data_IF_853801219535
#
_entry.id   IF_853801219535
#
_cell.length_a   1.000
_cell.length_b   1.000
_cell.length_c   1.000
_cell.angle_alpha   90.00
_cell.angle_beta   90.00
_cell.angle_gamma   90.00
#
_symmetry.space_group_name_H-M   'P 1'
#
loop_
_entity.id
_entity.type
_entity.pdbx_description
1 polymer ?
#
# COMPACT_ATOMS: atom_id res chain seq x y z
N UNK A 1 -7.45 14.51 2.06
CA UNK A 1 -6.19 13.76 1.92
C UNK A 1 -4.96 14.35 0.82
N UNK A 2 -5.71 14.80 -0.21
CA UNK A 2 -4.45 15.30 -1.07
C UNK A 2 -3.99 16.54 -0.50
N UNK A 3 -4.97 17.79 -0.25
CA UNK A 3 -4.02 18.66 0.38
C UNK A 3 -2.80 18.89 1.34
N UNK A 4 -3.66 17.75 2.49
CA UNK A 4 -2.42 17.24 3.81
C UNK A 4 -1.28 16.37 3.24
N UNK A 5 -1.38 15.29 2.38
CA UNK A 5 0.15 14.56 2.28
C UNK A 5 0.72 15.27 0.89
N UNK A 6 0.17 16.90 0.42
CA UNK A 6 0.48 17.42 -1.10
C UNK A 6 0.98 16.27 -1.79
N UNK A 7 0.16 15.81 -2.80
CA UNK A 7 0.17 14.36 -3.26
C UNK A 7 -1.40 14.24 -3.46
N UNK A 8 -1.46 13.55 -5.09
CA UNK A 8 -2.67 13.25 -5.50
C UNK A 8 -2.50 11.29 -5.31
N UNK A 9 -3.52 10.89 -5.23
CA UNK A 9 -4.10 9.39 -5.25
C UNK A 9 -3.26 8.59 -6.49
N UNK A 10 -2.83 7.46 -6.50
CA UNK A 10 -2.74 6.84 -7.97
C UNK A 10 -4.81 6.17 -8.32
N UNK A 11 -5.44 6.10 -7.11
CA UNK A 11 -6.40 5.33 -7.23
C UNK A 11 -6.97 5.65 -5.82
N UNK A 12 -8.72 5.79 -5.88
CA UNK A 12 -9.57 6.25 -4.81
C UNK A 12 -11.12 5.46 -5.01
N UNK A 13 -11.20 5.16 -3.77
CA UNK A 13 -12.57 4.59 -3.59
C UNK A 13 -13.45 5.92 -2.76
N UNK A 14 -14.68 5.50 -3.48
CA UNK A 14 -15.85 6.55 -2.55
C UNK A 14 -16.88 4.99 -1.90
N UNK A 15 -17.57 5.38 -1.00
CA UNK A 15 -18.63 4.46 -0.42
C UNK A 15 -20.28 4.19 -1.79
N UNK A 16 -20.72 3.50 -1.34
CA UNK A 16 -21.44 2.90 -2.54
C UNK A 16 -21.16 3.30 -3.80
N UNK A 17 -20.13 3.27 -4.67
CA UNK A 17 -19.40 3.37 -6.09
C UNK A 17 -19.57 2.34 -5.98
N UNK A 18 -20.25 1.37 -7.29
CA UNK A 18 -20.05 0.27 -7.90
C UNK A 18 -19.33 0.31 -8.70
N UNK A 19 -18.73 -0.73 -8.69
CA UNK A 19 -17.22 -1.28 -9.57
C UNK A 19 -17.05 -2.70 -9.76
N UNK A 20 -17.56 -3.40 -11.31
CA UNK A 20 -17.11 -4.68 -12.03
C UNK A 20 -16.92 -4.32 -13.43
N UNK A 21 -17.74 -5.97 -14.04
CA UNK A 21 -17.05 -6.77 -13.06
C UNK A 21 -15.93 -7.41 -13.05
N UNK A 22 -15.13 -7.69 -11.70
CA UNK A 22 -14.06 -8.62 -11.45
C UNK A 22 -13.89 -9.61 -12.38
N UNK A 23 -12.52 -10.77 -12.41
CA UNK A 23 -12.98 -11.63 -13.48
C UNK A 23 -13.72 -12.62 -13.17
N UNK A 24 -14.21 -12.80 -12.24
CA UNK A 24 -15.09 -13.99 -11.66
C UNK A 24 -17.05 -13.52 -12.23
N UNK A 25 -16.99 -12.18 -12.70
CA UNK A 25 -18.08 -11.59 -13.36
C UNK A 25 -18.78 -11.17 -11.94
N UNK A 26 -18.70 -10.91 -10.94
CA UNK A 26 -19.01 -10.15 -9.88
C UNK A 26 -18.83 -8.73 -9.80
N UNK A 27 -19.90 -7.99 -9.62
CA UNK A 27 -19.90 -6.76 -8.96
C UNK A 27 -20.23 -6.57 -7.56
N UNK A 28 -19.74 -5.23 -6.96
CA UNK A 28 -19.45 -4.75 -5.70
C UNK A 28 -19.58 -3.06 -5.49
N UNK A 29 -20.29 -3.17 -4.26
CA UNK A 29 -20.37 -1.54 -3.96
C UNK A 29 -18.91 -1.45 -2.64
N UNK A 30 -18.06 -0.62 -3.60
CA UNK A 30 -17.08 0.22 -2.44
C UNK A 30 -17.83 0.45 -0.74
N UNK A 31 -17.49 -0.34 0.15
CA UNK A 31 -17.80 -0.35 1.78
C UNK A 31 -17.10 0.62 1.99
N UNK A 32 -16.11 1.44 1.66
CA UNK A 32 -14.99 1.97 2.66
C UNK A 32 -14.81 3.91 1.45
N UNK A 33 -14.64 4.39 1.87
CA UNK A 33 -13.59 5.24 1.28
C UNK A 33 -12.25 5.56 1.55
N UNK A 34 -11.87 5.17 -0.06
CA UNK A 34 -10.05 5.15 0.04
C UNK A 34 -9.12 5.79 -0.33
N UNK A 35 -8.50 6.41 -0.51
CA UNK A 35 -7.47 6.83 -1.11
C UNK A 35 -5.88 6.10 -1.46
N UNK A 36 -5.59 5.78 -2.53
CA UNK A 36 -4.46 4.76 -2.32
C UNK A 36 -3.28 5.41 -3.26
N UNK A 37 -2.11 5.25 -2.80
CA UNK A 37 -0.89 4.71 -3.59
C UNK A 37 -0.24 3.89 -3.98
N UNK A 38 -0.20 3.30 -5.27
CA UNK A 38 0.21 2.28 -5.75
C UNK A 38 1.14 2.21 -6.68
N UNK A 39 2.49 2.18 -6.50
CA UNK A 39 4.04 2.18 -7.12
C UNK A 39 4.25 1.37 -8.45
N UNK A 40 3.43 0.40 -8.59
CA UNK A 40 3.49 -0.79 -9.61
C UNK A 40 3.68 -0.18 -10.84
N UNK A 41 2.84 0.82 -11.32
CA UNK A 41 2.73 1.21 -12.54
C UNK A 41 3.80 2.11 -12.21
N UNK A 42 4.40 3.13 -11.43
CA UNK A 42 5.63 4.05 -11.20
C UNK A 42 6.68 3.05 -11.32
N UNK A 43 7.14 2.34 -10.63
CA UNK A 43 8.32 1.87 -10.05
C UNK A 43 8.74 0.51 -11.12
N UNK A 44 7.45 -0.50 -11.06
CA UNK A 44 7.59 -2.02 -12.05
C UNK A 44 7.62 -2.98 -11.01
N UNK A 45 7.07 -4.19 -11.57
CA UNK A 45 6.52 -5.18 -10.71
C UNK A 45 8.03 -5.68 -10.55
N UNK A 46 8.95 -5.58 -10.75
CA UNK A 46 10.58 -6.64 -10.91
C UNK A 46 11.57 -5.37 -10.05
N UNK A 47 11.24 -4.80 -9.70
CA UNK A 47 11.77 -3.46 -9.18
C UNK A 47 11.75 -4.03 -7.71
N UNK A 48 13.32 -4.03 -7.05
CA UNK A 48 13.37 -4.28 -5.11
C UNK A 48 12.54 -3.36 -4.46
N UNK A 49 12.01 -4.04 -3.54
CA UNK A 49 11.26 -3.77 -2.66
C UNK A 49 11.34 -1.95 -2.08
N UNK A 50 12.75 -1.77 -1.62
CA UNK A 50 13.22 -0.84 -1.63
C UNK A 50 12.89 0.66 -2.33
N UNK A 51 12.70 0.04 -3.87
CA UNK A 51 12.46 1.01 -5.04
C UNK A 51 10.98 1.71 -4.83
N UNK A 52 10.17 0.64 -4.07
CA UNK A 52 9.03 1.01 -4.01
C UNK A 52 8.27 1.91 -2.93
N UNK A 53 9.26 1.36 -1.58
CA UNK A 53 9.28 2.01 -0.44
C UNK A 53 9.75 3.44 -0.58
N UNK A 54 10.81 3.46 -1.22
CA UNK A 54 11.55 5.07 -1.61
C UNK A 54 10.74 5.70 -2.44
N UNK A 55 9.63 5.20 -3.16
CA UNK A 55 8.71 5.94 -4.36
C UNK A 55 7.56 6.36 -3.22
N UNK A 56 6.96 5.51 -3.16
CA UNK A 56 5.82 5.83 -1.48
C UNK A 56 6.31 6.84 -0.77
N UNK A 57 7.35 6.76 -0.04
CA UNK A 57 7.70 8.06 0.51
C UNK A 57 8.24 8.94 0.51
N UNK A 58 8.92 8.85 -0.92
CA UNK A 58 8.80 10.15 -1.64
C UNK A 58 7.77 10.82 -1.79
N UNK A 59 6.82 10.45 -2.45
CA UNK A 59 5.20 10.72 -2.44
C UNK A 59 4.72 11.36 -1.56
N UNK A 60 4.70 10.80 -0.51
CA UNK A 60 4.20 11.72 0.99
C UNK A 60 4.94 12.42 1.07
N UNK A 61 4.66 13.50 0.65
CA UNK A 61 5.11 15.09 0.84
C UNK A 61 5.00 15.69 2.31
N UNK A 62 4.88 14.76 3.34
CA UNK A 62 4.87 14.88 4.94
C UNK A 62 5.67 13.99 5.66
N UNK A 63 6.23 14.89 6.53
CA UNK A 63 6.88 14.58 7.35
C UNK A 63 6.30 13.01 7.96
N UNK A 64 7.18 11.53 8.88
CA UNK A 64 6.30 11.02 9.72
C UNK A 64 5.30 11.58 10.78
N UNK A 65 5.74 12.20 11.22
CA UNK A 65 5.00 13.28 12.65
C UNK A 65 4.05 13.99 12.03
N UNK A 66 3.88 14.46 10.80
CA UNK A 66 2.89 15.00 10.07
C UNK A 66 1.93 13.87 9.86
N UNK A 67 2.10 13.17 9.58
CA UNK A 67 1.14 11.82 9.09
C UNK A 67 0.78 11.50 10.13
N UNK A 68 1.41 10.99 10.98
CA UNK A 68 0.78 10.62 12.42
C UNK A 68 -0.43 11.32 13.05
N UNK A 69 -0.09 13.28 12.92
CA UNK A 69 -0.95 14.42 13.41
C UNK A 69 -2.35 13.69 12.68
N UNK A 70 -1.77 13.71 11.44
CA UNK A 70 -3.43 13.68 10.10
C UNK A 70 -3.81 11.85 10.76
N UNK A 71 -3.45 10.80 10.77
CA UNK A 71 -4.22 9.67 11.40
C UNK A 71 -4.67 9.84 12.38
N UNK A 72 -4.10 10.42 13.63
CA UNK A 72 -4.87 10.70 15.03
C UNK A 72 -6.35 11.56 15.11
N UNK A 73 -5.58 12.51 14.29
CA UNK A 73 -6.86 13.82 14.75
C UNK A 73 -7.92 13.22 13.93
N UNK A 74 -7.89 12.69 12.67
CA UNK A 74 -8.88 12.21 12.40
C UNK A 74 -9.69 10.89 11.69
N UNK A 75 -9.17 10.35 13.13
CA UNK A 75 -9.81 8.48 12.69
C UNK A 75 -9.32 7.57 11.56
N UNK A 76 -8.39 8.06 11.00
CA UNK A 76 -8.35 7.57 9.74
C UNK A 76 -7.04 6.08 9.89
N UNK A 77 -7.55 4.85 9.30
CA UNK A 77 -6.52 3.93 9.67
C UNK A 77 -5.51 4.11 7.96
N UNK A 78 -3.98 4.35 7.96
CA UNK A 78 -3.27 3.96 7.18
C UNK A 78 -2.41 3.12 7.20
N UNK A 79 -2.37 2.39 6.41
CA UNK A 79 -1.67 1.15 6.06
C UNK A 79 -0.27 1.36 4.54
N UNK A 80 0.58 0.41 5.00
CA UNK A 80 1.28 0.10 3.57
C UNK A 80 1.41 -1.42 3.60
N UNK A 81 0.81 -1.84 2.60
CA UNK A 81 0.67 -3.18 2.07
C UNK A 81 1.58 -3.57 0.86
N UNK A 82 2.08 -4.78 1.01
CA UNK A 82 3.04 -5.32 -0.06
C UNK A 82 2.32 -6.47 -0.12
N UNK A 83 1.98 -7.42 -1.57
CA UNK A 83 1.83 -8.47 -1.62
C UNK A 83 2.89 -9.03 -2.69
N UNK A 84 3.18 -10.16 -1.58
CA UNK A 84 4.43 -10.73 -2.48
C UNK A 84 4.02 -12.22 -2.56
N UNK A 85 4.26 -12.36 -3.94
CA UNK A 85 4.01 -14.08 -4.73
C UNK A 85 5.65 -14.56 -5.08
N UNK A 86 5.36 -15.66 -4.45
CA UNK A 86 6.62 -16.44 -4.20
C UNK A 86 5.82 -17.69 -5.56
N UNK A 87 7.03 -17.82 -6.75
CA UNK A 87 6.65 -19.43 -7.70
C UNK A 87 7.81 -19.86 -6.86
N UNK A 88 7.98 -20.74 -6.05
CA UNK A 88 8.67 -21.97 -6.08
C UNK A 88 10.32 -21.58 -5.23
N UNK A 89 9.90 -21.59 -4.05
CA UNK A 89 11.48 -21.54 -3.23
C UNK A 89 13.12 -21.34 -3.60
N UNK A 90 13.08 -20.72 -4.55
CA UNK A 90 13.81 -19.58 -4.86
C UNK A 90 13.91 -18.06 -5.46
N UNK A 91 14.02 -17.98 -4.09
CA UNK A 91 13.67 -16.45 -3.56
C UNK A 91 13.75 -16.13 -1.99
N UNK A 92 14.83 -15.51 -1.62
CA UNK A 92 14.14 -14.55 0.08
C UNK A 92 13.17 -14.12 0.13
N UNK A 93 12.17 -13.83 1.44
CA UNK A 93 11.20 -13.61 1.81
C UNK A 93 11.21 -11.93 1.28
N UNK A 94 10.50 -10.52 1.53
CA UNK A 94 10.93 -9.31 1.34
C UNK A 94 11.76 -9.23 2.75
N UNK A 95 12.61 -7.93 2.25
CA UNK A 95 13.66 -7.34 3.03
C UNK A 95 13.34 -5.91 2.89
N UNK A 96 12.86 -5.77 4.31
CA UNK A 96 12.76 -4.29 4.52
C UNK A 96 13.99 -3.57 5.63
N UNK A 97 14.72 -2.28 5.23
CA UNK A 97 15.60 -1.65 5.50
C UNK A 97 15.31 -1.21 7.10
N UNK A 98 15.80 -1.05 8.06
CA UNK A 98 15.78 0.08 9.12
C UNK A 98 14.65 0.64 9.11
N UNK A 99 15.75 2.00 8.16
CA UNK A 99 14.79 3.49 7.89
C UNK A 99 13.11 3.55 7.58
N UNK A 100 13.10 1.96 6.74
CA UNK A 100 11.94 2.35 6.29
C UNK A 100 10.93 1.67 7.79
N UNK A 101 11.27 0.91 8.38
CA UNK A 101 10.42 0.62 10.15
C UNK A 101 10.24 2.28 10.66
N UNK A 102 11.31 2.19 11.16
CA UNK A 102 11.69 3.45 11.74
C UNK A 102 10.80 5.20 11.36
N UNK A 103 10.35 5.10 9.47
CA UNK A 103 9.16 6.05 9.16
C UNK A 103 8.38 5.12 9.14
N UNK A 104 7.81 4.53 9.38
CA UNK A 104 6.39 4.05 9.80
C UNK A 104 6.17 4.17 10.72
N UNK A 105 6.81 3.65 11.68
CA UNK A 105 7.15 3.11 13.05
C UNK A 105 6.42 5.05 13.96
N UNK A 106 7.37 5.61 13.13
CA UNK A 106 7.08 7.42 12.98
C UNK A 106 5.81 7.96 12.70
N UNK A 107 5.18 7.56 11.75
CA UNK A 107 4.19 8.21 11.06
C UNK A 107 3.06 7.41 11.25
N UNK A 108 2.58 6.16 12.22
CA UNK A 108 2.13 6.00 12.60
C UNK A 108 0.96 4.95 11.79
N UNK A 109 1.43 4.43 10.93
CA UNK A 109 1.20 3.53 9.87
C UNK A 109 1.73 2.06 10.26
N UNK A 110 0.55 1.32 9.71
CA UNK A 110 1.05 0.02 10.19
C UNK A 110 1.20 -0.95 8.52
N UNK A 111 2.59 -2.22 8.49
CA UNK A 111 2.64 -2.27 7.26
C UNK A 111 2.69 -3.69 7.57
N UNK A 112 1.86 -3.85 6.40
CA UNK A 112 1.45 -5.34 5.91
C UNK A 112 2.25 -6.42 5.23
N UNK A 113 2.45 -7.27 5.40
CA UNK A 113 3.00 -8.51 4.23
C UNK A 113 1.80 -9.39 3.97
N UNK A 114 1.54 -9.45 2.79
CA UNK A 114 0.64 -10.54 2.18
C UNK A 114 1.36 -11.83 1.52
N UNK A 115 1.41 -12.62 2.31
CA UNK A 115 2.89 -13.59 1.73
C UNK A 115 1.92 -14.90 0.78
N UNK A 116 2.17 -14.93 -1.01
CA UNK A 116 1.57 -15.79 -1.19
C UNK A 116 2.46 -16.81 -1.65
N UNK A 117 2.01 -17.62 -2.33
CA UNK A 117 2.89 -19.30 -2.83
C UNK A 117 1.58 -20.12 -3.48
N UNK A 118 2.40 -20.92 -4.85
CA UNK A 118 1.55 -21.76 -5.68
C UNK A 118 1.37 -23.16 -4.55
N UNK A 119 0.34 -23.20 -3.88
CA UNK A 119 -0.11 -24.82 -3.47
C UNK A 119 0.32 -25.15 -4.85
N UNK A 120 0.95 -26.96 -4.42
CA UNK A 120 1.05 -27.87 -5.54
C UNK A 120 -0.72 -28.57 -5.01
N UNK A 121 -1.40 -28.64 -6.26
CA UNK A 121 -2.54 -29.91 -6.65
C UNK A 121 -1.58 -31.11 -6.73
N UNK A 122 -1.20 -31.93 -6.22
CA UNK A 122 -0.71 -32.99 -6.26
C UNK A 122 -1.37 -34.02 -7.18
#
# INVERSE_FOLDING_TARGET
>A
MTDALRTSPTSSSVVGRVVGPNRLGLWRAESVNGWFLESLESVGERAPLEDHFDWIVGRVNATPEALRQLIDENSFCAQMRCVWWHRRGVGGGPSVLAKYLDWIGRSGMTLEFDLGGELNEE
#
